data_IF_358218596808
#
_entry.id   IF_358218596808
#
_cell.length_a   1.000
_cell.length_b   1.000
_cell.length_c   1.000
_cell.angle_alpha   90.00
_cell.angle_beta   90.00
_cell.angle_gamma   90.00
#
_symmetry.space_group_name_H-M   'P 1'
#
loop_
_entity.id
_entity.type
_entity.pdbx_description
1 polymer ?
#
# COMPACT_ATOMS: atom_id res chain seq x y z
N UNK A 1 38.93 38.81 33.85
CA UNK A 1 39.08 37.87 33.36
C UNK A 1 36.90 37.59 33.41
N UNK A 2 36.90 37.57 32.18
CA UNK A 2 35.43 36.96 31.46
C UNK A 2 35.37 35.58 31.59
N UNK A 3 34.45 34.54 32.51
CA UNK A 3 33.75 33.73 32.83
C UNK A 3 32.91 33.30 31.51
N UNK A 4 33.39 32.45 30.99
CA UNK A 4 32.35 31.62 29.87
C UNK A 4 31.37 30.98 30.37
N UNK A 5 30.37 31.51 30.30
CA UNK A 5 29.44 30.00 30.43
C UNK A 5 29.02 29.46 29.47
N UNK A 6 29.02 28.24 29.23
CA UNK A 6 29.02 27.20 28.85
C UNK A 6 27.59 26.36 28.86
N UNK A 7 26.69 26.72 27.55
CA UNK A 7 25.40 26.13 27.54
C UNK A 7 25.28 25.07 27.07
N UNK A 8 25.73 23.82 27.83
CA UNK A 8 25.12 22.65 26.94
C UNK A 8 23.71 22.59 26.30
N UNK A 9 23.87 22.56 25.07
CA UNK A 9 22.05 21.87 24.55
C UNK A 9 22.58 20.65 24.54
N UNK A 10 21.68 19.98 25.67
CA UNK A 10 21.40 18.41 25.87
C UNK A 10 20.05 18.27 24.66
N UNK A 11 20.58 17.70 23.22
CA UNK A 11 20.34 17.21 22.30
C UNK A 11 19.38 15.81 22.66
N UNK A 12 18.08 15.92 23.50
CA UNK A 12 17.11 14.92 23.54
C UNK A 12 16.69 14.57 22.33
N UNK A 13 16.98 13.55 22.28
CA UNK A 13 15.95 12.44 21.30
C UNK A 13 14.71 12.60 21.79
N UNK A 14 13.94 13.27 21.02
CA UNK A 14 12.23 13.53 20.84
C UNK A 14 11.96 11.95 19.86
N UNK A 15 11.95 11.29 20.73
CA UNK A 15 11.29 9.94 20.23
C UNK A 15 9.43 10.34 20.19
N UNK A 16 9.43 10.65 18.72
CA UNK A 16 8.11 11.16 18.61
C UNK A 16 7.68 9.56 18.66
N UNK A 17 6.78 9.17 19.54
CA UNK A 17 5.48 7.67 19.36
C UNK A 17 4.50 8.31 17.80
N UNK A 18 4.92 7.49 17.18
CA UNK A 18 4.14 7.84 16.17
C UNK A 18 2.17 7.33 16.86
N UNK A 19 1.09 8.36 16.36
CA UNK A 19 0.41 7.68 17.42
C UNK A 19 -0.18 6.73 16.64
N UNK A 20 -0.89 5.73 17.51
CA UNK A 20 -2.11 4.49 17.04
C UNK A 20 -2.44 4.50 16.26
N UNK A 21 -2.48 3.32 14.76
CA UNK A 21 -3.32 4.01 14.02
C UNK A 21 -4.67 3.23 14.67
N UNK A 22 -5.76 4.29 14.06
CA UNK A 22 -7.07 3.85 14.45
C UNK A 22 -8.18 3.03 13.50
N UNK A 23 -8.74 2.05 14.29
CA UNK A 23 -9.38 1.28 13.34
C UNK A 23 -11.23 1.95 13.64
N UNK A 24 -12.04 1.77 12.68
CA UNK A 24 -13.38 2.03 12.25
C UNK A 24 -13.69 1.15 11.53
N UNK A 25 -15.02 0.86 11.92
CA UNK A 25 -16.44 -0.24 11.67
C UNK A 25 -16.64 0.58 10.42
N UNK A 26 -16.86 0.02 9.30
CA UNK A 26 -17.39 0.45 7.76
C UNK A 26 -18.48 0.19 7.21
N UNK A 27 -18.89 -1.37 7.69
CA UNK A 27 -19.88 -1.98 7.44
C UNK A 27 -20.31 -3.34 7.95
N UNK A 28 -21.25 -3.67 8.10
CA UNK A 28 -21.54 -5.00 8.39
C UNK A 28 -22.10 -5.64 7.23
N UNK A 29 -21.93 -6.38 6.82
CA UNK A 29 -23.03 -7.62 5.79
C UNK A 29 -22.94 -9.03 6.43
N UNK A 30 -23.99 -9.75 6.76
CA UNK A 30 -24.90 -10.72 7.31
C UNK A 30 -25.26 -11.29 6.32
N UNK A 31 -24.67 -12.86 5.68
CA UNK A 31 -25.41 -13.61 4.93
C UNK A 31 -26.35 -14.27 5.33
N UNK A 32 -27.79 -14.71 4.75
CA UNK A 32 -28.78 -15.25 5.42
C UNK A 32 -28.45 -17.18 5.31
N UNK A 33 -28.73 -18.09 6.06
CA UNK A 33 -28.48 -18.71 6.20
C UNK A 33 -29.68 -19.88 4.93
N UNK A 34 -29.42 -20.15 4.42
CA UNK A 34 -29.63 -21.08 2.90
C UNK A 34 -30.79 -22.20 3.25
N UNK A 35 -30.66 -22.70 4.62
CA UNK A 35 -31.60 -23.56 4.74
C UNK A 35 -31.01 -24.89 4.23
N UNK A 36 -31.68 -25.82 4.55
CA UNK A 36 -31.82 -27.13 4.34
C UNK A 36 -31.76 -27.40 2.61
N UNK A 37 -30.49 -28.26 1.85
CA UNK A 37 -30.30 -27.94 0.32
C UNK A 37 -31.56 -28.86 -0.43
N UNK A 38 -32.64 -27.98 -0.09
CA UNK A 38 -34.06 -28.16 -0.59
C UNK A 38 -34.44 -27.45 -2.00
N UNK A 39 -33.08 -26.92 -2.55
CA UNK A 39 -33.56 -26.11 -3.58
C UNK A 39 -32.21 -25.81 -4.13
N UNK A 40 -31.57 -27.33 -5.00
CA UNK A 40 -30.87 -27.36 -5.51
C UNK A 40 -30.36 -26.70 -6.62
N UNK A 41 -29.37 -25.85 -6.96
CA UNK A 41 -29.30 -25.13 -7.96
C UNK A 41 -29.44 -23.71 -7.82
N UNK A 42 -30.71 -23.35 -7.00
CA UNK A 42 -31.17 -21.82 -6.70
C UNK A 42 -29.95 -20.94 -6.21
N UNK A 43 -29.12 -19.85 -6.57
CA UNK A 43 -28.42 -18.85 -6.03
C UNK A 43 -29.34 -17.78 -5.23
N UNK A 44 -29.70 -17.29 -4.36
CA UNK A 44 -29.94 -15.96 -3.62
C UNK A 44 -29.06 -15.20 -4.08
N UNK A 45 -29.18 -13.76 -4.18
CA UNK A 45 -28.70 -12.59 -4.06
C UNK A 45 -27.80 -12.82 -2.83
N UNK A 46 -27.78 -13.61 -1.92
CA UNK A 46 -26.71 -13.39 -0.63
C UNK A 46 -26.34 -15.32 -0.69
N UNK A 47 -26.25 -15.89 -1.70
CA UNK A 47 -25.89 -17.33 -1.91
C UNK A 47 -24.19 -17.92 -1.15
N UNK A 48 -23.17 -16.37 -0.80
CA UNK A 48 -22.59 -16.93 -0.12
C UNK A 48 -22.57 -17.16 0.95
N UNK A 49 -21.69 -17.78 2.04
CA UNK A 49 -21.68 -18.52 3.00
C UNK A 49 -20.76 -17.37 3.94
N UNK A 50 -21.37 -16.77 5.38
CA UNK A 50 -21.07 -16.16 6.35
C UNK A 50 -20.99 -14.23 6.87
N UNK A 51 -20.34 -14.14 8.28
CA UNK A 51 -20.96 -12.84 8.20
C UNK A 51 -19.63 -11.80 7.81
N UNK A 52 -19.44 -11.01 7.36
CA UNK A 52 -18.23 -10.16 6.95
C UNK A 52 -18.61 -8.87 7.64
N UNK A 53 -17.33 -8.29 7.84
CA UNK A 53 -17.25 -6.63 8.41
C UNK A 53 -16.54 -6.01 7.60
N UNK A 54 -16.49 -4.75 7.11
CA UNK A 54 -15.77 -4.31 6.53
C UNK A 54 -15.10 -3.06 7.77
N UNK A 55 -13.98 -2.63 7.27
CA UNK A 55 -12.89 -2.07 8.50
C UNK A 55 -12.05 -0.99 7.90
N UNK A 56 -11.99 0.44 8.27
CA UNK A 56 -11.12 1.72 7.84
C UNK A 56 -9.92 1.20 8.90
N UNK A 57 -9.00 1.12 8.41
CA UNK A 57 -7.88 1.10 9.62
C UNK A 57 -7.09 2.87 9.09
N UNK A 58 -6.86 3.84 10.01
CA UNK A 58 -6.05 5.19 9.55
C UNK A 58 -5.00 5.33 10.27
N UNK A 59 -4.08 6.41 9.95
CA UNK A 59 -2.96 6.52 10.51
C UNK A 59 -3.26 8.22 10.55
N UNK A 60 -2.83 8.88 11.60
CA UNK A 60 -2.87 10.18 11.30
C UNK A 60 -1.38 10.60 10.78
N UNK A 61 -0.25 9.79 11.72
CA UNK A 61 1.24 10.16 11.40
C UNK A 61 2.07 9.74 10.32
N UNK A 62 2.63 9.20 9.73
CA UNK A 62 3.78 8.44 8.52
C UNK A 62 2.00 7.89 7.45
N UNK A 63 2.56 6.70 7.51
CA UNK A 63 1.66 5.86 5.75
C UNK A 63 2.42 4.50 6.05
N UNK A 64 0.97 3.83 5.97
CA UNK A 64 0.54 2.54 5.54
C UNK A 64 1.16 2.17 4.31
N UNK A 65 2.30 1.08 4.29
CA UNK A 65 2.72 0.91 3.54
C UNK A 65 2.51 -0.63 2.76
N UNK A 66 2.40 -1.55 3.49
CA UNK A 66 2.09 -2.93 3.70
C UNK A 66 0.91 -3.46 4.56
N UNK A 67 0.53 -4.43 4.56
CA UNK A 67 -0.13 -5.32 5.74
C UNK A 67 0.40 -6.92 5.19
N UNK A 68 0.20 -7.36 5.98
CA UNK A 68 0.28 -9.22 6.27
C UNK A 68 -0.72 -10.32 6.27
N UNK A 69 -1.67 -10.49 5.54
CA UNK A 69 -3.26 -11.12 6.03
C UNK A 69 -2.77 -12.78 6.28
N UNK A 70 -1.70 -13.21 5.48
CA UNK A 70 -1.34 -14.55 6.23
C UNK A 70 -1.08 -14.39 7.35
N UNK A 71 -0.59 -13.68 7.97
CA UNK A 71 -0.47 -13.86 9.05
C UNK A 71 -1.36 -12.73 10.58
N UNK A 72 -2.07 -12.25 9.36
CA UNK A 72 -3.19 -11.87 10.39
C UNK A 72 -4.08 -13.06 11.16
N UNK A 73 -4.65 -12.91 12.35
CA UNK A 73 -5.22 -13.61 13.59
C UNK A 73 -6.89 -12.84 13.39
N UNK A 74 -7.62 -13.35 13.26
CA UNK A 74 -8.63 -12.74 13.50
C UNK A 74 -9.82 -13.65 13.96
N UNK A 75 -10.88 -12.85 15.26
CA UNK A 75 -12.39 -13.79 15.63
C UNK A 75 -13.02 -13.11 15.28
N UNK A 76 -14.35 -13.10 14.70
CA UNK A 76 -15.89 -12.30 14.35
C UNK A 76 -17.02 -13.11 15.53
N UNK A 77 -17.29 -12.11 16.26
CA UNK A 77 -18.25 -12.65 16.84
C UNK A 77 -17.85 -14.69 18.00
N UNK A 78 -16.30 -14.45 18.02
CA UNK A 78 -15.53 -15.37 18.79
C UNK A 78 -15.43 -17.08 17.65
N UNK A 79 -15.89 -17.08 16.50
CA UNK A 79 -15.23 -17.30 15.22
C UNK A 79 -14.08 -16.93 14.42
N UNK A 80 -13.07 -17.82 14.09
CA UNK A 80 -12.15 -17.66 13.54
C UNK A 80 -12.55 -16.55 11.97
N UNK A 81 -11.97 -15.96 11.98
CA UNK A 81 -12.19 -14.94 10.64
C UNK A 81 -10.60 -14.97 9.68
N UNK A 82 -11.03 -14.52 8.68
CA UNK A 82 -9.79 -14.06 7.77
C UNK A 82 -10.20 -12.69 6.55
N UNK A 83 -9.43 -12.27 6.08
CA UNK A 83 -9.43 -11.08 5.41
C UNK A 83 -10.09 -12.09 4.01
N UNK A 84 -11.09 -11.71 3.07
CA UNK A 84 -11.71 -11.98 2.17
C UNK A 84 -11.29 -11.92 0.95
N UNK A 85 -10.91 -10.63 0.66
CA UNK A 85 -10.10 -10.22 -0.89
C UNK A 85 -8.89 -9.39 -0.52
N UNK A 86 -7.99 -9.76 0.56
CA UNK A 86 -7.15 -8.47 0.26
C UNK A 86 -7.42 -7.29 0.70
N UNK A 87 -6.62 -6.29 1.00
CA UNK A 87 -7.07 -5.15 1.38
C UNK A 87 -6.82 -3.70 0.50
N UNK A 88 -7.19 -2.73 0.47
CA UNK A 88 -6.85 -1.66 -0.35
C UNK A 88 -6.30 -0.67 0.06
N UNK A 89 -5.50 -0.14 0.11
CA UNK A 89 -4.16 1.35 0.71
C UNK A 89 -4.72 2.30 -0.14
N UNK A 90 -5.13 3.48 0.83
CA UNK A 90 -5.51 4.29 -0.17
C UNK A 90 -4.61 5.00 -1.21
N UNK A 91 -4.74 6.23 -1.89
CA UNK A 91 -3.45 6.21 -2.98
C UNK A 91 -2.90 7.51 -1.68
N UNK A 92 -3.46 8.37 -0.76
CA UNK A 92 -2.04 8.79 -0.08
C UNK A 92 -1.50 8.39 1.19
N UNK A 93 -1.82 6.94 1.33
CA UNK A 93 -1.28 6.11 2.44
C UNK A 93 -1.65 6.21 3.68
N UNK A 94 -2.87 6.71 3.92
CA UNK A 94 -3.38 6.93 5.30
C UNK A 94 -4.25 5.98 5.49
N UNK A 95 -5.09 5.52 4.85
CA UNK A 95 -6.07 4.53 5.39
C UNK A 95 -5.86 2.87 4.52
N UNK A 96 -6.07 2.11 5.66
CA UNK A 96 -6.65 0.56 4.62
C UNK A 96 -7.92 0.20 5.16
N UNK A 97 -8.17 -0.24 3.50
CA UNK A 97 -9.65 -1.14 3.84
C UNK A 97 -9.58 -2.32 3.97
N UNK A 98 -10.19 -3.07 4.72
CA UNK A 98 -10.18 -4.77 4.70
C UNK A 98 -11.87 -5.37 4.62
N UNK A 99 -12.11 -6.00 4.14
CA UNK A 99 -12.79 -6.99 4.93
C UNK A 99 -12.75 -8.04 5.24
N UNK A 100 -13.17 -8.43 6.41
CA UNK A 100 -12.98 -9.75 7.59
C UNK A 100 -14.20 -10.29 7.55
N UNK A 101 -14.07 -11.86 6.84
CA UNK A 101 -15.07 -12.71 7.19
C UNK A 101 -14.94 -13.74 7.80
N UNK A 102 -15.93 -14.38 8.30
CA UNK A 102 -15.72 -15.61 8.75
C UNK A 102 -16.54 -17.08 7.75
N UNK A 103 -15.83 -18.11 7.56
CA UNK A 103 -16.35 -19.35 7.09
C UNK A 103 -17.78 -19.66 7.16
N UNK A 104 -18.44 -19.81 8.12
CA UNK A 104 -19.68 -19.95 8.43
C UNK A 104 -20.63 -18.72 9.35
N UNK A 105 -21.48 -18.82 8.42
CA UNK A 105 -22.52 -17.90 9.12
C UNK A 105 -22.35 -17.88 10.68
N UNK A 106 -22.42 -16.54 11.28
CA UNK A 106 -22.74 -16.26 12.96
C UNK A 106 -24.25 -16.76 13.13
N UNK A 107 -24.58 -17.14 14.36
CA UNK A 107 -25.81 -17.52 14.42
C UNK A 107 -26.57 -15.91 15.08
N UNK A 108 -27.94 -15.90 14.65
CA UNK A 108 -28.83 -14.55 15.03
C UNK A 108 -28.02 -14.34 16.35
N UNK A 109 -28.14 -15.08 17.32
CA UNK A 109 -28.19 -14.88 18.72
C UNK A 109 -26.59 -14.00 19.14
N UNK A 110 -25.48 -14.41 18.29
CA UNK A 110 -24.10 -14.24 18.44
C UNK A 110 -24.09 -12.95 17.22
N UNK A 111 -24.94 -11.78 16.68
CA UNK A 111 -25.09 -10.72 15.92
C UNK A 111 -25.23 -9.68 16.79
N UNK A 112 -25.41 -9.97 17.91
CA UNK A 112 -26.31 -8.49 18.79
C UNK A 112 -24.80 -8.45 19.74
N UNK A 113 -24.44 -9.43 19.99
CA UNK A 113 -22.61 -8.93 21.11
C UNK A 113 -21.49 -9.52 20.26
N UNK A 114 -21.37 -9.43 18.52
CA UNK A 114 -20.30 -9.48 17.73
C UNK A 114 -19.18 -8.36 18.01
N UNK A 115 -18.50 -9.04 18.35
CA UNK A 115 -17.07 -8.23 17.94
C UNK A 115 -16.07 -8.92 17.50
N UNK A 116 -15.05 -7.54 16.68
CA UNK A 116 -14.19 -8.21 15.66
C UNK A 116 -12.84 -7.58 16.50
N UNK A 117 -12.34 -9.47 16.83
CA UNK A 117 -11.13 -8.98 17.78
C UNK A 117 -9.69 -9.84 16.79
N UNK A 118 -8.82 -9.06 17.30
CA UNK A 118 -7.85 -9.91 16.33
C UNK A 118 -6.18 -8.65 16.46
N UNK A 119 -4.95 -9.44 15.74
CA UNK A 119 -4.03 -8.99 14.89
C UNK A 119 -4.05 -8.73 13.38
N UNK A 120 -3.70 -7.82 13.40
CA UNK A 120 -2.76 -7.33 11.58
C UNK A 120 -1.77 -6.80 12.03
N UNK A 121 -0.48 -7.83 11.16
CA UNK A 121 0.60 -7.42 10.65
C UNK A 121 0.56 -6.05 9.98
N UNK A 122 1.00 -4.88 10.28
CA UNK A 122 0.88 -3.56 8.48
C UNK A 122 2.47 -3.44 8.92
N UNK A 123 2.61 -2.71 7.96
CA UNK A 123 4.04 -2.00 7.98
C UNK A 123 3.77 -0.62 7.59
N UNK A 124 4.32 0.70 8.39
CA UNK A 124 4.33 2.01 8.70
C UNK A 124 5.29 2.23 7.91
N UNK A 125 5.60 3.51 7.61
CA UNK A 125 6.39 4.42 7.44
C UNK A 125 6.36 5.66 7.33
N UNK A 126 7.80 6.51 8.46
CA UNK A 126 7.65 7.60 9.17
C UNK A 126 7.56 9.03 8.11
N UNK A 127 7.90 8.74 7.16
CA UNK A 127 8.45 9.78 5.99
C UNK A 127 8.84 8.85 4.54
N UNK A 128 9.15 9.89 3.97
CA UNK A 128 9.95 9.58 2.35
C UNK A 128 10.83 10.31 2.71
N UNK A 129 12.34 9.93 1.27
CA UNK A 129 12.94 10.83 1.12
C UNK A 129 13.03 10.85 -0.64
N UNK A 130 13.50 11.71 -1.28
CA UNK A 130 13.85 11.90 -2.49
C UNK A 130 15.31 11.02 -3.00
N UNK A 131 14.91 10.52 -4.20
CA UNK A 131 16.33 9.73 -4.80
C UNK A 131 16.09 10.41 -6.84
N UNK A 132 16.85 10.91 -7.09
CA UNK A 132 17.21 11.05 -8.74
C UNK A 132 17.89 10.57 -8.47
N UNK A 133 17.25 9.74 -10.35
CA UNK A 133 18.30 9.08 -11.26
C UNK A 133 19.32 10.60 -12.05
N UNK A 134 20.38 9.54 -12.36
CA UNK A 134 21.23 10.95 -13.76
C UNK A 134 20.08 10.90 -14.87
N UNK A 135 20.37 12.12 -15.50
CA UNK A 135 19.66 11.86 -16.55
C UNK A 135 20.12 10.83 -17.86
N UNK A 136 18.70 10.14 -18.26
CA UNK A 136 18.58 9.43 -19.02
C UNK A 136 18.40 9.27 -20.56
N UNK A 137 18.90 8.38 -21.53
CA UNK A 137 18.02 8.95 -22.97
C UNK A 137 16.61 7.83 -22.68
N UNK A 138 15.31 8.35 -23.15
CA UNK A 138 14.07 7.32 -22.86
C UNK A 138 13.83 6.70 -24.44
N UNK A 139 14.97 5.61 -24.63
CA UNK A 139 15.59 4.81 -25.14
C UNK A 139 15.03 3.23 -24.84
N UNK A 140 14.39 1.75 -25.05
CA UNK A 140 14.15 0.80 -24.83
C UNK A 140 15.99 0.62 -24.88
N UNK A 141 16.29 -0.46 -23.95
CA UNK A 141 17.02 -1.21 -23.04
C UNK A 141 18.19 0.20 -22.63
N UNK A 142 17.72 1.23 -22.02
CA UNK A 142 18.55 2.16 -21.47
C UNK A 142 18.53 1.50 -19.99
N UNK A 143 19.38 1.73 -19.50
CA UNK A 143 19.39 1.17 -17.66
C UNK A 143 19.74 2.62 -16.84
N UNK A 144 18.57 2.88 -16.13
CA UNK A 144 18.75 4.46 -15.19
C UNK A 144 19.38 3.55 -13.75
N UNK A 145 20.06 4.20 -12.91
CA UNK A 145 20.81 3.92 -11.92
C UNK A 145 20.50 5.55 -11.49
N UNK A 146 20.53 5.12 -9.90
CA UNK A 146 20.37 6.18 -9.02
C UNK A 146 21.31 6.12 -7.90
N UNK A 147 22.14 7.37 -8.33
CA UNK A 147 23.25 7.09 -7.06
C UNK A 147 23.27 8.15 -6.06
N UNK A 148 23.13 7.21 -5.14
CA UNK A 148 22.71 7.51 -3.60
C UNK A 148 23.21 6.69 -2.61
N UNK A 149 23.39 7.47 -1.36
CA UNK A 149 24.37 6.80 -0.47
C UNK A 149 23.08 6.26 0.54
N UNK A 150 22.17 7.22 0.13
CA UNK A 150 20.83 6.78 1.33
C UNK A 150 19.89 5.54 0.99
N UNK A 151 20.72 4.47 -0.49
CA UNK A 151 20.06 3.76 -0.39
C UNK A 151 20.92 2.48 0.02
N UNK A 152 20.55 1.36 0.35
CA UNK A 152 21.56 0.16 1.48
C UNK A 152 21.85 -1.26 0.05
N UNK A 153 21.29 -0.68 -1.19
CA UNK A 153 21.58 -1.42 -2.12
C UNK A 153 21.16 -0.55 -3.94
N UNK A 154 22.48 -0.68 -4.65
CA UNK A 154 22.43 -0.06 -5.87
C UNK A 154 20.89 -0.69 -6.12
N UNK A 155 20.27 0.59 -7.44
CA UNK A 155 18.78 0.28 -7.59
C UNK A 155 19.22 0.66 -8.91
N UNK A 156 18.62 -0.43 -9.75
CA UNK A 156 18.97 -0.11 -11.18
C UNK A 156 17.00 -0.26 -11.89
N UNK A 157 16.69 0.31 -12.98
CA UNK A 157 15.85 0.00 -13.38
C UNK A 157 15.67 0.53 -15.21
N UNK A 158 15.37 -0.81 -16.00
CA UNK A 158 15.41 -0.33 -17.50
C UNK A 158 14.15 -0.29 -18.31
N UNK A 159 14.21 1.08 -19.26
CA UNK A 159 13.08 1.13 -20.05
C UNK A 159 13.09 0.13 -20.87
N UNK A 160 11.94 -0.24 -20.91
CA UNK A 160 11.28 -1.78 -21.78
C UNK A 160 11.05 -1.49 -23.05
N UNK A 161 9.98 -0.17 -23.06
CA UNK A 161 8.96 -0.01 -24.14
C UNK A 161 9.12 2.12 -24.11
N UNK A 162 9.43 2.33 -24.91
CA UNK A 162 9.53 3.97 -25.36
C UNK A 162 8.76 4.13 -27.08
N UNK A 163 7.70 5.13 -26.57
CA UNK A 163 7.22 5.33 -27.63
C UNK A 163 5.63 6.01 -27.58
N UNK A 164 4.77 6.03 -28.80
CA UNK A 164 3.63 6.60 -29.01
C UNK A 164 2.98 5.69 -27.72
N UNK A 165 1.68 5.37 -27.04
CA UNK A 165 1.10 4.74 -26.26
C UNK A 165 -0.11 4.42 -26.99
N UNK A 166 -0.56 2.74 -27.27
CA UNK A 166 -1.15 2.30 -28.04
C UNK A 166 -2.65 2.72 -27.62
N UNK A 167 -3.21 3.43 -26.47
CA UNK A 167 -4.42 3.76 -25.64
C UNK A 167 -4.40 4.94 -25.07
N UNK A 168 -5.22 5.99 -25.98
CA UNK A 168 -5.07 7.66 -24.99
C UNK A 168 -4.31 8.23 -26.26
N UNK A 169 -4.85 9.86 -25.90
CA UNK A 169 -4.10 11.00 -26.90
C UNK A 169 -2.79 11.12 -26.85
N UNK A 170 -2.33 11.18 -25.55
CA UNK A 170 -1.03 11.52 -24.69
C UNK A 170 -0.19 10.73 -25.83
N UNK A 171 0.74 12.27 -26.13
CA UNK A 171 2.46 11.86 -27.25
C UNK A 171 3.02 11.06 -26.93
N UNK A 172 2.98 10.78 -25.64
CA UNK A 172 4.70 9.81 -25.26
C UNK A 172 4.33 8.51 -24.11
N UNK A 173 4.56 8.04 -23.68
CA UNK A 173 4.39 6.77 -23.13
C UNK A 173 6.12 6.01 -22.67
N UNK A 174 6.67 5.60 -21.24
CA UNK A 174 7.70 4.92 -21.26
C UNK A 174 7.43 3.82 -20.27
N UNK A 175 7.71 2.32 -20.52
CA UNK A 175 7.58 1.18 -19.71
C UNK A 175 8.97 0.94 -18.89
N UNK A 176 9.02 0.92 -17.87
CA UNK A 176 10.11 0.26 -16.80
C UNK A 176 9.71 -1.20 -16.39
N UNK A 177 11.37 -1.55 -16.06
CA UNK A 177 11.48 -3.19 -15.62
C UNK A 177 12.05 -3.01 -14.78
N UNK A 178 12.03 -3.72 -13.89
CA UNK A 178 13.04 -4.22 -12.43
C UNK A 178 13.09 -5.56 -12.35
N UNK A 179 13.49 -5.85 -11.49
CA UNK A 179 13.75 -6.92 -10.48
C UNK A 179 13.10 -6.81 -9.23
N UNK A 180 12.70 -5.94 -8.93
CA UNK A 180 12.33 -5.29 -7.35
C UNK A 180 10.80 -4.69 -7.81
N UNK A 181 9.83 -5.02 -6.75
CA UNK A 181 8.53 -4.46 -6.83
C UNK A 181 8.53 -2.77 -6.54
N UNK A 182 7.82 -2.17 -7.23
CA UNK A 182 7.60 -0.41 -6.83
C UNK A 182 6.98 -0.19 -6.14
N UNK A 183 6.14 -0.86 -5.20
CA UNK A 183 5.37 -0.61 -4.03
C UNK A 183 6.48 -0.03 -2.97
N UNK A 184 7.72 -0.14 -3.20
CA UNK A 184 8.83 0.13 -1.90
C UNK A 184 8.78 1.82 -2.33
N UNK A 185 8.50 2.57 -3.29
CA UNK A 185 8.09 3.76 -3.69
C UNK A 185 7.16 4.52 -3.30
N UNK A 186 7.14 5.43 -2.41
CA UNK A 186 5.56 5.98 -2.27
C UNK A 186 5.29 6.87 -3.42
N UNK A 187 6.10 7.55 -4.38
CA UNK A 187 5.54 7.85 -5.65
C UNK A 187 6.86 7.98 -6.55
N UNK A 188 6.77 7.91 -8.11
CA UNK A 188 7.55 8.18 -8.88
C UNK A 188 6.85 9.14 -9.50
N UNK A 189 7.89 10.16 -9.72
CA UNK A 189 7.77 11.45 -10.61
C UNK A 189 8.98 11.37 -11.58
N UNK A 190 8.96 12.55 -12.85
CA UNK A 190 10.11 12.68 -13.82
C UNK A 190 10.17 14.69 -13.98
N UNK A 191 11.33 14.26 -14.20
CA UNK A 191 11.63 16.08 -14.66
C UNK A 191 12.39 15.60 -15.56
N UNK A 192 12.79 16.94 -16.80
CA UNK A 192 13.42 17.12 -17.71
C UNK A 192 15.14 16.82 -16.62
N UNK A 193 15.65 17.35 -17.99
CA UNK A 193 17.40 17.80 -17.70
C UNK A 193 17.76 19.07 -16.83
N UNK A 194 16.65 19.83 -17.20
CA UNK A 194 16.42 21.57 -16.74
C UNK A 194 16.16 21.50 -15.89
N UNK A 195 15.41 20.23 -14.55
CA UNK A 195 14.83 20.33 -13.53
C UNK A 195 13.39 20.53 -13.49
N UNK A 196 12.70 20.84 -14.40
CA UNK A 196 11.68 21.13 -14.87
C UNK A 196 10.83 19.95 -15.03
N UNK A 197 9.40 20.08 -13.82
CA UNK A 197 8.51 19.11 -13.90
C UNK A 197 7.73 18.25 -14.73
N UNK A 198 7.62 17.32 -15.64
CA UNK A 198 7.06 16.73 -16.47
C UNK A 198 5.86 15.99 -16.21
N UNK A 199 4.78 16.38 -16.42
CA UNK A 199 3.25 16.32 -16.21
C UNK A 199 3.18 14.67 -17.03
N UNK A 200 2.89 13.51 -16.25
CA UNK A 200 2.88 12.29 -16.32
C UNK A 200 1.76 11.82 -15.72
N UNK A 201 1.46 10.45 -16.18
CA UNK A 201 -0.14 9.70 -15.51
C UNK A 201 0.60 8.15 -15.41
N UNK A 202 0.59 7.64 -14.07
CA UNK A 202 0.82 6.26 -13.96
C UNK A 202 0.07 5.62 -15.14
N UNK A 203 -0.04 4.08 -15.91
CA UNK A 203 -0.41 3.43 -16.44
C UNK A 203 -0.38 2.36 -16.04
N UNK A 204 -0.56 1.14 -16.78
CA UNK A 204 -0.46 0.30 -16.55
C UNK A 204 0.51 -0.35 -15.50
N UNK A 205 0.79 -1.42 -14.54
CA UNK A 205 1.47 -2.26 -14.02
C UNK A 205 1.25 -3.73 -13.78
N UNK A 206 2.76 -4.42 -13.72
CA UNK A 206 2.36 -6.07 -13.42
C UNK A 206 3.68 -5.92 -12.87
N UNK A 207 3.50 -7.64 -11.97
CA UNK A 207 4.48 -8.30 -11.32
C UNK A 207 4.45 -9.31 -11.42
N UNK A 208 5.72 -10.28 -11.61
CA UNK A 208 5.41 -11.67 -12.09
C UNK A 208 6.39 -11.78 -11.00
N UNK A 209 6.82 -13.02 -10.43
CA UNK A 209 7.22 -13.99 -9.43
C UNK A 209 7.72 -14.96 -10.13
N UNK A 210 8.73 -15.34 -10.44
CA UNK A 210 9.40 -16.77 -11.35
C UNK A 210 10.22 -17.37 -10.22
N UNK A 211 10.23 -18.87 -9.81
CA UNK A 211 11.21 -19.41 -9.51
C UNK A 211 12.31 -18.66 -8.55
N UNK A 212 11.63 -17.88 -7.37
CA UNK A 212 12.30 -16.93 -6.65
C UNK A 212 12.58 -15.55 -7.02
N UNK A 213 12.96 -15.23 -8.65
CA UNK A 213 13.57 -13.72 -9.54
C UNK A 213 11.45 -13.13 -9.78
N UNK A 214 11.79 -11.84 -9.40
CA UNK A 214 10.53 -10.92 -9.48
C UNK A 214 10.96 -9.95 -10.62
N UNK A 215 9.90 -9.88 -11.12
CA UNK A 215 10.00 -8.67 -12.52
C UNK A 215 8.80 -7.79 -12.01
N UNK A 216 8.65 -6.87 -12.18
CA UNK A 216 7.92 -5.86 -11.99
C UNK A 216 7.89 -4.77 -13.33
N UNK A 217 7.06 -4.34 -13.55
CA UNK A 217 6.92 -3.93 -15.08
C UNK A 217 5.87 -2.84 -14.65
N UNK A 218 6.03 -1.34 -14.53
CA UNK A 218 4.99 -0.12 -15.03
C UNK A 218 5.35 1.06 -16.28
N UNK A 219 4.69 1.17 -16.54
CA UNK A 219 4.47 2.21 -18.00
C UNK A 219 3.71 3.68 -16.96
N UNK A 220 4.33 4.64 -18.30
CA UNK A 220 3.82 5.96 -17.32
C UNK A 220 3.77 6.93 -19.16
N UNK A 221 2.42 7.59 -19.03
CA UNK A 221 2.37 8.32 -20.35
C UNK A 221 2.73 9.83 -19.97
N UNK A 222 2.99 10.82 -20.90
CA UNK A 222 3.61 12.19 -20.89
C UNK A 222 2.72 12.88 -21.54
N UNK A 223 2.31 14.21 -21.53
CA UNK A 223 1.48 15.36 -21.77
C UNK A 223 2.72 16.04 -22.85
N UNK A 224 4.12 15.73 -22.85
CA UNK A 224 4.71 15.84 -23.75
C UNK A 224 5.90 14.84 -24.13
N UNK A 225 6.08 15.11 -25.39
CA UNK A 225 7.70 13.81 -25.87
C UNK A 225 8.70 14.65 -25.48
N UNK A 226 9.59 13.73 -24.82
CA UNK A 226 10.84 14.09 -24.16
C UNK A 226 11.61 12.89 -24.69
N UNK A 227 13.01 13.46 -24.90
CA UNK A 227 14.21 12.57 -25.20
C UNK A 227 14.73 11.93 -24.20
N UNK A 228 14.89 12.96 -23.39
CA UNK A 228 15.65 12.22 -22.07
C UNK A 228 15.03 13.08 -20.61
N UNK A 229 14.95 12.55 -19.70
CA UNK A 229 14.34 12.09 -18.35
C UNK A 229 15.33 12.64 -17.39
N UNK A 230 15.08 12.50 -15.89
CA UNK A 230 15.19 12.29 -14.37
C UNK A 230 14.01 11.65 -13.81
N UNK A 231 14.57 10.99 -13.26
CA UNK A 231 13.32 9.86 -12.56
C UNK A 231 13.85 9.95 -11.02
N UNK A 232 12.47 10.89 -10.29
CA UNK A 232 13.08 11.11 -8.93
C UNK A 232 11.74 10.04 -8.57
N UNK A 233 12.48 9.21 -7.86
CA UNK A 233 11.94 8.19 -6.65
C UNK A 233 11.86 8.99 -5.51
N UNK A 234 10.20 8.81 -4.88
CA UNK A 234 9.93 9.08 -3.29
C UNK A 234 10.11 7.71 -2.43
N UNK A 235 11.51 7.21 -2.06
CA UNK A 235 11.49 6.04 -1.43
C UNK A 235 10.90 6.24 0.31
N UNK A 236 10.53 5.24 0.86
CA UNK A 236 9.75 5.17 2.14
C UNK A 236 10.96 5.08 3.25
N UNK A 237 11.02 6.08 4.21
CA UNK A 237 11.90 5.82 5.55
C UNK A 237 11.36 5.32 6.49
N UNK A 238 12.21 5.02 7.46
CA UNK A 238 11.54 4.86 8.84
C UNK A 238 10.45 3.82 9.02
N UNK A 239 11.16 2.95 8.43
CA UNK A 239 9.78 1.40 8.10
C UNK A 239 9.61 0.99 9.76
N UNK A 240 8.47 0.82 9.70
CA UNK A 240 8.28 -0.07 11.12
C UNK A 240 7.21 -0.87 11.27
N UNK A 241 7.17 -2.31 11.07
CA UNK A 241 6.47 -3.31 11.45
C UNK A 241 6.04 -3.60 12.34
N UNK A 242 4.54 -3.54 12.92
CA UNK A 242 4.07 -4.12 14.20
C UNK A 242 2.98 -5.11 14.05
N UNK A 243 2.20 -5.30 14.94
CA UNK A 243 0.97 -6.01 14.84
C UNK A 243 0.39 -5.15 15.45
N UNK A 244 -0.77 -4.57 14.85
CA UNK A 244 -1.97 -4.03 15.00
C UNK A 244 -3.48 -4.50 15.64
N UNK A 245 -3.12 -4.26 17.01
CA UNK A 245 -4.46 -4.87 17.51
C UNK A 245 -5.55 -4.40 17.14
N UNK A 246 -6.53 -5.14 16.78
CA UNK A 246 -7.86 -5.16 16.12
C UNK A 246 -9.03 -5.42 17.29
N UNK A 247 -10.00 -4.79 18.20
CA UNK A 247 -11.03 -4.87 18.62
C UNK A 247 -11.91 -4.03 18.42
N UNK A 248 -13.23 -4.30 17.84
CA UNK A 248 -14.11 -3.19 17.33
C UNK A 248 -15.53 -4.06 17.75
N UNK A 249 -16.57 -3.71 18.38
CA UNK A 249 -18.24 -4.32 18.75
C UNK A 249 -19.03 -3.60 17.72
N UNK A 250 -20.50 -4.06 17.31
CA UNK A 250 -21.24 -3.67 16.61
C UNK A 250 -22.35 -2.27 17.13
N UNK A 251 -21.66 -2.04 18.64
CA UNK A 251 -21.49 -0.84 18.94
C UNK A 251 -21.22 0.35 18.40
N UNK A 252 -19.68 0.34 17.96
CA UNK A 252 -18.82 1.05 17.48
C UNK A 252 -19.36 1.27 16.31
N UNK A 253 -20.30 0.78 15.25
CA UNK A 253 -20.77 1.22 14.33
C UNK A 253 -21.47 2.66 14.47
N UNK A 254 -21.02 4.00 14.03
CA UNK A 254 -21.78 5.34 13.74
C UNK A 254 -22.50 5.53 12.71
#
# INVERSE_FOLDING_TARGET
MFKAFSCAFVLGTLSLHAAEPTVTLAGIRTIWNDGEKEFDGFKTFNSEKGTAVAVIISVTEGSIVAFDDKKANFTLGGKPAKVRFGGDISKNHKHLKLEIETETPLAAADLAGMKLEGTLPITTATGSSEIKSDPFDAKTGTKVTFTTTKLPTERSLTVDKSGKPEWGDDPFQVSFKSDRKFDEFANITFTSADGKSLESSRGGSSTMTMMGKTTAEVSYTFKQKTDKLVMVLSAWTGFESKPLKISLSAADAK
#
